data_IF_041235259368
#
_entry.id   IF_041235259368
#
_cell.length_a   1.000
_cell.length_b   1.000
_cell.length_c   1.000
_cell.angle_alpha   90.00
_cell.angle_beta   90.00
_cell.angle_gamma   90.00
#
_symmetry.space_group_name_H-M   'P 1'
#
loop_
_entity.id
_entity.type
_entity.pdbx_description
1 polymer ?
#
# COMPACT_ATOMS: atom_id res chain seq x y z
N UNK A 1 -23.82 18.58 -14.66
CA UNK A 1 -22.77 19.23 -14.30
C UNK A 1 -21.75 18.83 -13.95
N UNK A 2 -20.59 18.71 -14.79
CA UNK A 2 -19.67 18.01 -15.39
C UNK A 2 -18.53 18.76 -14.88
N UNK A 3 -17.31 18.21 -13.74
CA UNK A 3 -16.22 18.76 -13.36
C UNK A 3 -15.86 17.89 -12.54
N UNK A 4 -14.28 16.92 -13.06
CA UNK A 4 -13.27 16.79 -12.76
C UNK A 4 -13.00 16.09 -13.71
N UNK A 5 -11.89 16.42 -14.44
CA UNK A 5 -11.04 15.58 -15.52
C UNK A 5 -9.89 16.48 -15.25
N UNK A 6 -9.04 17.03 -14.09
CA UNK A 6 -7.38 17.54 -13.74
C UNK A 6 -6.86 16.91 -13.84
N UNK A 7 -6.66 15.56 -14.12
CA UNK A 7 -4.70 15.23 -14.29
C UNK A 7 -3.93 16.35 -15.24
N UNK A 8 -3.04 17.07 -14.77
CA UNK A 8 -2.13 17.69 -15.32
C UNK A 8 -2.39 17.41 -16.97
N UNK A 9 -2.87 18.43 -17.65
CA UNK A 9 -2.03 18.35 -18.97
C UNK A 9 -0.55 18.95 -19.08
N UNK A 10 0.22 17.60 -19.00
CA UNK A 10 1.74 17.81 -18.96
C UNK A 10 1.39 16.53 -20.34
N UNK A 11 1.32 16.29 -21.42
CA UNK A 11 1.65 15.60 -22.15
C UNK A 11 3.05 14.88 -22.86
N UNK A 12 4.30 16.02 -21.90
CA UNK A 12 5.45 15.40 -22.23
C UNK A 12 6.35 13.87 -22.02
N UNK A 13 5.60 13.65 -20.85
CA UNK A 13 6.07 12.23 -20.72
C UNK A 13 4.71 11.06 -20.32
N UNK A 14 4.16 11.19 -21.42
CA UNK A 14 3.04 9.82 -21.28
C UNK A 14 3.49 9.48 -22.58
N UNK A 15 3.80 7.99 -22.61
CA UNK A 15 4.04 6.94 -23.89
C UNK A 15 2.31 6.81 -24.42
N UNK A 16 1.69 7.38 -25.56
CA UNK A 16 0.75 6.59 -26.41
C UNK A 16 0.77 5.59 -27.13
N UNK A 17 0.59 4.24 -26.70
CA UNK A 17 0.79 3.15 -27.67
C UNK A 17 -0.57 3.48 -28.54
N UNK A 18 -0.48 2.86 -29.80
CA UNK A 18 -1.80 3.20 -30.79
C UNK A 18 -2.24 1.73 -30.83
N UNK A 19 -3.67 1.46 -30.27
CA UNK A 19 -4.26 0.09 -30.70
C UNK A 19 -4.20 -0.02 -31.95
N UNK A 20 -3.41 -1.02 -32.68
CA UNK A 20 -3.42 -1.23 -34.31
C UNK A 20 -4.49 -2.17 -34.42
N UNK A 21 -5.56 -1.67 -34.99
CA UNK A 21 -6.46 -2.12 -35.92
C UNK A 21 -6.20 -2.28 -37.19
N UNK A 22 -5.03 -2.47 -37.61
CA UNK A 22 -4.27 -2.35 -39.42
C UNK A 22 -4.99 -3.55 -39.78
N UNK A 23 -6.00 -3.95 -39.54
CA UNK A 23 -6.67 -5.41 -40.85
C UNK A 23 -7.55 -4.57 -41.79
N UNK A 24 -7.76 -4.04 -42.66
CA UNK A 24 -8.57 -3.55 -44.03
C UNK A 24 -8.88 -4.76 -44.12
N UNK A 25 -9.83 -5.80 -43.59
CA UNK A 25 -11.03 -6.50 -44.00
C UNK A 25 -12.13 -5.18 -44.99
N UNK A 26 -11.61 -5.17 -46.14
CA UNK A 26 -12.78 -4.50 -47.29
C UNK A 26 -13.72 -5.63 -47.47
N UNK A 27 -15.15 -5.34 -46.80
CA UNK A 27 -16.10 -5.41 -47.29
C UNK A 27 -16.55 -5.11 -48.49
N UNK A 28 -17.03 -5.45 -49.53
CA UNK A 28 -17.77 -4.65 -50.87
C UNK A 28 -19.17 -4.10 -50.23
N UNK A 29 -19.54 -2.30 -50.05
CA UNK A 29 -21.08 -2.31 -49.97
C UNK A 29 -21.21 -1.58 -48.58
N UNK A 30 -21.41 -0.34 -48.65
CA UNK A 30 -21.95 0.92 -47.78
C UNK A 30 -20.98 1.36 -46.62
N UNK A 31 -21.35 2.78 -46.47
CA UNK A 31 -20.96 3.65 -45.77
C UNK A 31 -19.38 3.45 -45.07
N UNK A 32 -19.24 4.64 -45.49
CA UNK A 32 -17.96 4.95 -44.73
C UNK A 32 -18.14 5.85 -43.35
N UNK A 33 -18.32 5.07 -42.39
CA UNK A 33 -17.95 5.64 -40.97
C UNK A 33 -16.93 6.42 -40.37
N UNK A 34 -17.07 7.43 -40.85
CA UNK A 34 -15.69 8.45 -40.76
C UNK A 34 -15.78 9.27 -38.97
N UNK A 35 -14.93 7.99 -38.54
CA UNK A 35 -14.94 9.10 -36.99
C UNK A 35 -14.24 7.07 -36.17
N UNK A 36 -13.10 6.70 -36.96
CA UNK A 36 -12.35 5.97 -35.59
C UNK A 36 -11.78 6.76 -34.88
N UNK A 37 -12.47 7.30 -33.72
CA UNK A 37 -11.63 7.52 -32.63
C UNK A 37 -10.47 6.76 -31.91
N UNK A 38 -8.99 7.38 -32.36
CA UNK A 38 -7.98 7.08 -31.83
C UNK A 38 -8.45 6.50 -30.24
N UNK A 39 -8.34 5.11 -29.99
CA UNK A 39 -8.54 4.63 -28.83
C UNK A 39 -6.65 4.43 -28.15
N UNK A 40 -6.07 5.40 -27.57
CA UNK A 40 -4.95 5.06 -26.86
C UNK A 40 -4.78 4.65 -25.77
N UNK A 41 -4.37 3.51 -25.50
CA UNK A 41 -4.06 3.17 -24.71
C UNK A 41 -2.80 3.76 -23.45
N UNK A 42 -2.91 4.45 -22.26
CA UNK A 42 -2.36 4.92 -21.38
C UNK A 42 -0.64 3.71 -21.02
N UNK A 43 0.68 3.91 -21.71
CA UNK A 43 0.96 3.01 -20.55
C UNK A 43 2.30 4.46 -19.64
N UNK A 44 2.31 3.74 -18.64
CA UNK A 44 3.43 4.29 -17.80
C UNK A 44 4.25 3.58 -17.18
N UNK A 45 5.62 3.71 -17.46
CA UNK A 45 6.88 2.87 -17.23
C UNK A 45 6.91 2.79 -15.46
N UNK A 46 7.68 2.08 -14.66
CA UNK A 46 7.90 2.41 -13.29
C UNK A 46 8.77 3.60 -13.23
N UNK A 47 9.74 4.19 -14.21
CA UNK A 47 10.67 5.13 -13.68
C UNK A 47 9.67 6.51 -14.02
N UNK A 48 8.71 6.53 -14.92
CA UNK A 48 7.67 7.38 -14.97
C UNK A 48 7.16 7.17 -13.72
N UNK A 49 6.31 6.12 -13.24
CA UNK A 49 5.73 5.99 -12.36
C UNK A 49 5.75 6.53 -10.55
N UNK A 50 6.98 5.77 -10.87
CA UNK A 50 8.33 6.15 -9.39
C UNK A 50 8.39 7.36 -9.19
N UNK A 51 8.63 8.32 -10.22
CA UNK A 51 9.02 9.69 -10.34
C UNK A 51 7.79 10.58 -9.86
N UNK A 52 6.23 10.14 -10.43
CA UNK A 52 5.22 11.15 -10.20
C UNK A 52 4.68 10.51 -9.11
N UNK A 53 5.02 9.55 -7.87
CA UNK A 53 4.42 9.26 -6.65
C UNK A 53 4.82 10.12 -5.19
N UNK A 54 4.08 10.53 -5.02
CA UNK A 54 4.32 11.21 -3.27
C UNK A 54 3.49 10.17 -2.22
N UNK A 55 3.91 10.91 -1.49
CA UNK A 55 3.45 10.39 -0.36
C UNK A 55 1.73 10.82 0.44
N UNK A 56 1.93 12.71 -0.20
CA UNK A 56 0.59 13.00 -0.27
C UNK A 56 -0.54 12.37 -1.64
N UNK A 57 -0.10 12.32 -2.75
CA UNK A 57 -0.98 11.80 -3.78
C UNK A 57 -1.88 10.17 -3.57
N UNK A 58 -0.76 9.33 -2.75
CA UNK A 58 -1.09 8.05 -2.03
C UNK A 58 -2.03 8.20 -0.89
N UNK A 59 -1.50 8.98 -0.47
CA UNK A 59 -2.50 9.49 0.77
C UNK A 59 -4.20 9.79 0.97
N UNK A 60 -4.14 10.92 -0.62
CA UNK A 60 -5.47 11.32 -0.78
C UNK A 60 -6.42 10.28 -1.84
N UNK A 61 -5.25 9.13 -2.61
CA UNK A 61 -5.92 8.44 -3.13
C UNK A 61 -6.18 7.21 -2.40
N UNK A 62 -5.80 6.90 -1.18
CA UNK A 62 -6.11 5.90 0.09
C UNK A 62 -7.42 6.09 0.48
N UNK A 63 -7.50 7.80 1.14
CA UNK A 63 -8.44 8.15 1.72
C UNK A 63 -9.88 8.05 0.82
N UNK A 64 -9.96 8.38 -0.78
CA UNK A 64 -10.71 7.89 -1.56
C UNK A 64 -10.77 6.65 -2.00
N UNK A 65 -10.05 6.13 -2.46
CA UNK A 65 -10.79 4.62 -2.28
C UNK A 65 -11.04 4.18 -0.81
N UNK A 66 -10.68 3.77 0.14
CA UNK A 66 -11.22 4.05 1.43
C UNK A 66 -13.11 4.07 1.59
N UNK A 67 -12.95 5.48 1.05
CA UNK A 67 -14.50 6.60 1.12
C UNK A 67 -15.37 5.48 0.28
N UNK A 68 -14.87 5.07 -0.86
CA UNK A 68 -15.40 4.29 -1.94
C UNK A 68 -15.63 2.85 -2.07
N UNK A 69 -14.88 2.29 -0.97
CA UNK A 69 -14.82 1.06 -0.63
C UNK A 69 -16.38 0.75 0.07
N UNK A 70 -16.69 1.87 1.18
CA UNK A 70 -17.96 1.89 2.07
C UNK A 70 -19.07 2.05 1.26
N UNK A 71 -19.15 2.54 -0.35
CA UNK A 71 -20.37 3.10 -0.95
C UNK A 71 -20.47 1.81 -1.64
N UNK A 72 -22.21 1.16 -2.32
CA UNK A 72 -22.59 0.37 -2.31
C UNK A 72 -22.22 -0.65 -3.96
N UNK A 73 -21.83 0.28 -4.34
CA UNK A 73 -21.42 0.72 -5.70
C UNK A 73 -19.55 0.24 -6.14
N UNK A 74 -19.13 0.43 -5.58
CA UNK A 74 -17.28 -0.50 -5.42
C UNK A 74 -17.49 -1.89 -4.60
N UNK A 75 -16.51 -2.36 -5.83
CA UNK A 75 -16.50 -3.95 -5.16
C UNK A 75 -14.91 -4.23 -5.56
N UNK A 76 -15.25 -4.99 -4.37
CA UNK A 76 -13.74 -5.83 -4.68
C UNK A 76 -13.68 -7.11 -4.48
N UNK A 77 -12.77 -7.92 -5.79
CA UNK A 77 -13.06 -9.04 -5.91
C UNK A 77 -12.24 -10.13 -5.05
N UNK A 78 -12.17 -11.66 -5.19
CA UNK A 78 -11.19 -12.06 -4.46
C UNK A 78 -10.24 -12.27 -4.92
N UNK A 79 -9.16 -12.35 -4.63
CA UNK A 79 -7.88 -12.38 -5.08
C UNK A 79 -7.38 -14.07 -5.21
N UNK A 80 -6.82 -13.65 -6.57
CA UNK A 80 -6.06 -15.44 -7.26
C UNK A 80 -4.66 -15.07 -6.90
N UNK A 81 -3.94 -15.87 -6.43
CA UNK A 81 -2.77 -16.29 -5.74
C UNK A 81 -2.21 -17.57 -6.39
N UNK A 82 -0.88 -17.07 -7.17
CA UNK A 82 -0.70 -18.29 -7.92
C UNK A 82 0.77 -18.61 -7.78
N UNK A 83 1.64 -19.53 -7.93
CA UNK A 83 2.79 -20.20 -8.15
C UNK A 83 3.75 -20.48 -9.19
N UNK A 84 4.38 -19.75 -9.59
CA UNK A 84 5.29 -20.39 -10.37
C UNK A 84 6.26 -22.01 -10.57
N UNK A 85 6.67 -22.24 -11.33
CA UNK A 85 7.75 -23.82 -11.15
C UNK A 85 8.33 -23.87 -10.58
N UNK A 86 9.08 -22.52 -9.73
CA UNK A 86 9.54 -22.03 -8.80
C UNK A 86 9.10 -21.95 -7.42
N UNK A 87 8.96 -22.63 -6.42
CA UNK A 87 7.99 -22.73 -5.50
C UNK A 87 8.12 -21.56 -3.97
N UNK A 88 9.49 -21.30 -4.55
CA UNK A 88 9.18 -19.20 -4.02
C UNK A 88 8.56 -18.26 -4.54
N UNK A 89 8.41 -18.40 -5.73
CA UNK A 89 8.20 -16.95 -6.72
C UNK A 89 6.56 -17.49 -6.27
N UNK A 90 5.64 -16.23 -6.26
CA UNK A 90 4.93 -16.00 -6.16
C UNK A 90 3.99 -14.91 -7.37
N UNK A 91 2.76 -14.80 -7.78
CA UNK A 91 1.89 -13.77 -7.85
C UNK A 91 0.60 -13.58 -7.48
N UNK A 92 0.16 -12.60 -7.28
CA UNK A 92 -1.34 -12.46 -7.24
C UNK A 92 -1.92 -11.36 -7.79
N UNK A 93 -3.71 -11.61 -8.70
CA UNK A 93 -4.15 -10.79 -8.98
C UNK A 93 -5.25 -10.52 -7.90
N UNK A 94 -5.32 -8.88 -7.97
CA UNK A 94 -6.21 -8.52 -7.14
C UNK A 94 -6.99 -7.27 -7.78
N UNK A 95 -8.34 -7.27 -8.07
CA UNK A 95 -9.11 -6.70 -9.13
C UNK A 95 -10.04 -5.84 -8.14
N UNK A 96 -10.84 -5.12 -8.53
CA UNK A 96 -11.45 -4.62 -8.17
C UNK A 96 -12.30 -3.46 -9.08
N UNK A 97 -13.27 -2.95 -8.51
CA UNK A 97 -14.45 -1.99 -9.36
C UNK A 97 -15.21 -0.46 -8.45
N UNK A 98 -14.85 0.62 -9.04
CA UNK A 98 -15.62 1.38 -8.31
C UNK A 98 -16.44 2.49 -9.05
N UNK A 99 -17.45 3.84 -9.41
CA UNK A 99 -18.04 4.07 -10.32
C UNK A 99 -17.04 5.27 -11.03
N UNK A 100 -15.44 5.54 -11.00
CA UNK A 100 -14.77 5.65 -11.36
C UNK A 100 -13.83 5.37 -12.59
N UNK A 101 -13.33 4.20 -11.02
CA UNK A 101 -12.58 3.04 -11.71
C UNK A 101 -12.41 1.56 -12.10
N UNK A 102 -12.26 1.13 -13.46
CA UNK A 102 -12.35 -0.90 -12.92
C UNK A 102 -11.05 -0.69 -13.67
N UNK A 103 -10.46 -2.33 -12.92
CA UNK A 103 -9.01 -2.98 -13.20
C UNK A 103 -8.69 -3.83 -12.03
N UNK A 104 -7.81 -4.21 -12.47
CA UNK A 104 -7.14 -5.26 -11.61
C UNK A 104 -5.40 -5.01 -11.65
N UNK A 105 -4.93 -5.75 -10.64
CA UNK A 105 -3.41 -5.51 -9.98
C UNK A 105 -2.56 -6.96 -9.95
N UNK A 106 -1.46 -6.64 -10.70
CA UNK A 106 -1.32 -7.87 -10.84
C UNK A 106 0.92 -7.93 -10.04
N UNK A 107 0.62 -8.33 -8.62
CA UNK A 107 1.50 -8.28 -8.19
C UNK A 107 2.45 -9.38 -8.50
N UNK A 108 3.69 -9.17 -7.93
CA UNK A 108 4.82 -10.15 -8.14
C UNK A 108 5.93 -10.69 -7.07
N UNK A 109 6.16 -11.66 -6.68
CA UNK A 109 7.08 -11.88 -5.75
C UNK A 109 7.80 -12.54 -6.00
N UNK A 110 9.60 -12.25 -6.55
CA UNK A 110 10.51 -13.51 -6.82
C UNK A 110 11.87 -13.02 -5.66
N UNK A 111 11.78 -14.06 -5.30
CA UNK A 111 12.81 -14.49 -3.88
C UNK A 111 14.44 -14.38 -3.94
N UNK A 112 14.78 -14.85 -5.72
CA UNK A 112 16.13 -14.09 -6.44
C UNK A 112 16.34 -12.94 -6.65
N UNK A 113 15.44 -12.02 -6.98
CA UNK A 113 15.72 -11.06 -7.75
C UNK A 113 16.91 -10.02 -7.22
N UNK A 114 17.05 -10.12 -6.21
CA UNK A 114 18.20 -9.34 -5.48
C UNK A 114 19.42 -9.28 -5.74
N UNK A 115 19.80 -10.89 -6.47
CA UNK A 115 21.25 -11.53 -7.20
C UNK A 115 21.30 -10.50 -8.14
N UNK A 116 19.90 -10.84 -9.10
CA UNK A 116 20.29 -9.77 -10.45
C UNK A 116 20.06 -8.43 -10.31
N UNK A 117 19.89 -7.73 -8.99
CA UNK A 117 19.81 -6.04 -8.98
C UNK A 117 18.51 -5.71 -8.89
N UNK A 118 17.36 -6.82 -9.03
CA UNK A 118 16.18 -6.19 -8.91
C UNK A 118 15.39 -6.40 -7.56
N UNK A 119 14.36 -5.72 -7.43
CA UNK A 119 13.06 -5.96 -6.31
C UNK A 119 12.53 -6.98 -6.52
N UNK A 120 12.36 -7.65 -5.11
CA UNK A 120 11.86 -8.89 -4.61
C UNK A 120 9.95 -8.70 -5.32
N UNK A 121 9.27 -7.55 -4.94
CA UNK A 121 8.58 -6.91 -5.27
C UNK A 121 8.17 -6.34 -6.57
N UNK A 122 7.02 -6.36 -7.47
CA UNK A 122 7.01 -5.47 -8.26
C UNK A 122 5.46 -5.53 -8.33
N UNK A 123 4.37 -5.02 -8.84
CA UNK A 123 3.55 -4.60 -9.60
C UNK A 123 2.85 -4.29 -10.91
N UNK A 124 1.79 -4.79 -11.63
CA UNK A 124 1.65 -4.00 -12.68
C UNK A 124 -0.02 -3.63 -12.51
N UNK A 125 -0.94 -2.19 -12.93
CA UNK A 125 -1.55 -2.12 -13.11
C UNK A 125 -2.57 -1.98 -14.02
N UNK A 126 -3.62 -2.68 -14.21
CA UNK A 126 -4.48 -2.65 -15.36
C UNK A 126 -5.85 -2.07 -15.11
N UNK A 127 -5.85 -1.12 -16.05
CA UNK A 127 -6.82 0.08 -16.20
C UNK A 127 -7.95 -0.11 -17.20
N UNK A 128 -9.07 -0.69 -17.20
CA UNK A 128 -10.41 -0.61 -18.19
C UNK A 128 -11.21 0.26 -18.42
N UNK A 129 -11.52 0.86 -19.01
CA UNK A 129 -12.67 1.97 -19.93
C UNK A 129 -13.77 0.96 -19.24
N UNK A 130 -14.39 1.87 -18.72
CA UNK A 130 -15.76 1.12 -18.03
C UNK A 130 -16.83 0.86 -19.07
N UNK A 131 -16.63 1.91 -19.90
CA UNK A 131 -17.93 1.96 -20.77
C UNK A 131 -17.66 1.02 -22.17
N UNK A 132 -16.46 1.02 -22.81
CA UNK A 132 -16.44 -0.73 -23.37
C UNK A 132 -15.69 -1.25 -23.28
N UNK A 133 -15.12 -1.54 -21.70
CA UNK A 133 -14.49 -2.91 -21.61
C UNK A 133 -13.07 -2.76 -22.22
N UNK A 134 -12.64 -1.98 -23.15
CA UNK A 134 -11.40 -2.04 -23.42
C UNK A 134 -10.04 -1.41 -22.41
N UNK A 135 -8.86 -1.95 -22.72
CA UNK A 135 -7.75 -1.32 -22.26
C UNK A 135 -7.92 -0.12 -22.15
N UNK A 136 -7.59 1.01 -21.20
CA UNK A 136 -7.38 2.58 -20.76
C UNK A 136 -5.88 3.07 -20.09
N UNK A 137 -5.77 1.92 -19.46
CA UNK A 137 -4.05 1.74 -19.24
C UNK A 137 -3.13 0.42 -18.48
N UNK A 138 -2.50 0.97 -18.67
CA UNK A 138 -1.15 -0.31 -18.16
C UNK A 138 0.01 1.30 -17.32
N UNK A 139 0.13 0.47 -16.02
CA UNK A 139 1.17 1.08 -15.30
C UNK A 139 1.78 -0.01 -14.57
N UNK A 140 3.41 0.17 -14.45
CA UNK A 140 3.99 -0.30 -14.23
C UNK A 140 4.71 0.27 -12.60
N UNK A 141 4.13 -0.43 -11.65
CA UNK A 141 3.60 0.38 -10.13
C UNK A 141 4.45 -0.31 -9.01
N UNK A 142 5.69 -0.84 -9.20
CA UNK A 142 6.43 -1.51 -7.78
C UNK A 142 6.75 -0.10 -6.60
N UNK A 143 7.32 0.88 -6.96
CA UNK A 143 7.60 2.04 -6.17
C UNK A 143 5.74 2.30 -6.09
N UNK A 144 5.44 2.60 -6.84
CA UNK A 144 4.05 2.77 -6.37
C UNK A 144 2.98 2.05 -5.26
N UNK A 145 3.34 1.14 -5.11
CA UNK A 145 2.81 -0.21 -4.20
C UNK A 145 3.43 0.13 -2.72
N UNK A 146 4.50 0.33 -2.98
CA UNK A 146 4.78 1.19 -1.30
C UNK A 146 4.69 2.18 -0.83
N UNK A 147 3.85 3.03 -1.57
CA UNK A 147 3.21 4.28 -1.42
C UNK A 147 1.78 4.12 -1.31
N UNK A 148 1.38 3.11 -1.63
CA UNK A 148 -0.05 3.01 -1.46
C UNK A 148 -0.33 2.38 -0.30
N UNK A 149 0.58 1.32 -0.08
CA UNK A 149 0.34 0.27 1.41
C UNK A 149 0.77 1.13 2.45
N UNK A 150 1.62 2.05 2.63
CA UNK A 150 2.08 2.92 3.75
C UNK A 150 1.00 4.17 3.70
N UNK A 151 0.17 4.65 2.94
CA UNK A 151 -0.57 5.63 2.73
C UNK A 151 -2.07 4.91 3.20
N UNK A 152 -2.76 3.69 3.46
CA UNK A 152 -3.38 3.47 3.88
C UNK A 152 -3.55 2.97 5.17
N UNK A 153 -2.43 2.38 6.03
CA UNK A 153 -1.71 2.55 7.36
C UNK A 153 -1.62 3.98 7.88
N UNK A 154 -1.49 5.21 7.35
CA UNK A 154 -1.44 6.39 7.37
C UNK A 154 -2.77 7.06 6.82
N UNK A 155 -3.61 7.19 6.63
CA UNK A 155 -5.12 7.41 6.59
C UNK A 155 -6.04 6.76 7.76
N UNK A 156 -5.73 5.48 8.45
CA UNK A 156 -5.85 5.00 9.67
C UNK A 156 -5.34 5.51 10.97
N UNK A 157 -4.06 5.58 10.99
CA UNK A 157 -3.73 6.60 11.85
C UNK A 157 -3.61 7.30 11.89
N UNK A 158 -4.11 8.32 10.86
CA UNK A 158 -4.99 9.90 10.45
C UNK A 158 -6.00 9.54 11.66
N UNK A 159 -7.50 8.88 11.36
CA UNK A 159 -8.39 8.83 12.20
C UNK A 159 -8.44 8.28 13.49
N UNK A 160 -7.36 7.39 13.86
CA UNK A 160 -7.27 6.50 15.18
C UNK A 160 -6.00 6.78 16.19
N UNK A 161 -4.79 7.41 15.65
CA UNK A 161 -3.94 7.70 16.31
C UNK A 161 -4.26 8.73 17.22
N UNK A 162 -3.44 8.88 18.13
CA UNK A 162 -3.23 10.35 19.28
C UNK A 162 -2.87 11.22 18.30
N UNK A 163 -3.65 12.19 18.37
CA UNK A 163 -3.33 13.79 17.69
C UNK A 163 -1.63 14.03 18.30
N UNK A 164 -1.51 13.94 19.24
CA UNK A 164 -0.01 14.57 19.66
C UNK A 164 0.86 13.23 20.27
N UNK A 165 0.79 12.17 19.03
CA UNK A 165 1.73 11.21 18.61
C UNK A 165 3.03 11.85 18.39
N UNK A 166 4.24 11.54 19.14
CA UNK A 166 5.41 11.68 18.85
C UNK A 166 6.53 10.82 18.88
N UNK A 167 5.82 9.90 18.67
CA UNK A 167 7.36 8.54 19.13
C UNK A 167 6.74 7.15 18.24
N UNK A 168 7.22 6.82 17.35
CA UNK A 168 7.02 5.91 16.41
C UNK A 168 8.25 5.10 16.56
N UNK A 169 7.60 3.52 16.68
CA UNK A 169 8.74 2.37 16.62
C UNK A 169 8.36 1.21 15.62
N UNK A 170 9.30 1.43 14.64
CA UNK A 170 9.30 0.65 13.38
C UNK A 170 9.58 -0.78 13.80
N UNK A 171 9.25 -1.81 13.40
CA UNK A 171 9.86 -2.99 13.55
C UNK A 171 10.21 -3.49 11.56
N UNK A 172 11.26 -4.32 11.44
CA UNK A 172 12.15 -4.44 10.70
C UNK A 172 12.73 -3.17 9.70
N UNK A 173 13.50 -3.26 9.22
CA UNK A 173 14.10 -2.60 8.30
C UNK A 173 14.18 -2.78 6.37
N UNK A 174 13.29 -3.47 6.04
CA UNK A 174 12.90 -3.78 4.29
C UNK A 174 12.50 -2.64 4.02
N UNK A 175 11.77 -2.96 2.84
CA UNK A 175 11.63 -2.02 1.65
C UNK A 175 10.58 -0.85 2.25
N UNK A 176 9.58 -1.29 2.59
CA UNK A 176 8.33 -0.85 3.49
C UNK A 176 8.70 0.03 4.53
N UNK A 177 9.46 -0.26 5.53
CA UNK A 177 9.82 0.59 6.76
C UNK A 177 9.98 2.18 6.43
N UNK A 178 10.62 2.73 5.67
CA UNK A 178 10.86 3.93 5.53
C UNK A 178 9.70 4.69 4.67
N UNK A 179 8.69 3.95 4.01
CA UNK A 179 7.55 4.68 3.40
C UNK A 179 6.54 4.99 4.68
N UNK A 180 6.83 3.40 5.23
CA UNK A 180 5.54 3.52 6.56
C UNK A 180 6.11 4.84 7.46
N UNK A 181 7.02 4.94 7.64
CA UNK A 181 7.44 6.32 8.56
C UNK A 181 7.19 7.31 8.26
N UNK A 182 7.94 7.63 7.16
CA UNK A 182 7.59 9.05 6.11
C UNK A 182 6.36 9.01 6.56
N UNK A 183 5.25 8.29 5.75
CA UNK A 183 3.67 8.58 5.82
C UNK A 183 2.52 8.71 6.73
N UNK A 184 3.39 8.08 7.78
CA UNK A 184 2.92 8.48 9.48
C UNK A 184 3.33 9.51 9.95
N UNK A 185 4.67 10.20 10.04
CA UNK A 185 5.26 11.16 10.39
C UNK A 185 4.45 12.51 9.50
N UNK A 186 4.02 12.35 8.55
CA UNK A 186 3.26 13.65 7.86
C UNK A 186 1.79 13.63 8.60
N UNK A 187 1.04 13.14 9.11
CA UNK A 187 -0.30 12.98 9.59
C UNK A 187 0.23 12.93 10.62
N UNK A 188 1.12 12.89 11.73
CA UNK A 188 0.96 12.83 13.00
C UNK A 188 2.82 13.66 13.28
N UNK A 189 2.91 14.63 14.01
CA UNK A 189 4.22 15.22 15.07
C UNK A 189 5.52 14.03 15.07
N UNK A 190 5.51 13.51 14.15
CA UNK A 190 6.54 12.56 14.95
C UNK A 190 8.15 12.94 14.68
N UNK A 191 8.66 12.59 16.39
CA UNK A 191 9.74 13.62 16.26
C UNK A 191 10.72 12.78 16.67
N UNK A 192 10.75 11.49 17.22
CA UNK A 192 11.81 10.53 17.17
C UNK A 192 10.89 8.77 16.71
N UNK A 193 12.14 8.83 15.88
CA UNK A 193 12.02 7.22 15.41
C UNK A 193 12.77 6.11 15.92
N UNK A 194 12.18 4.69 16.22
CA UNK A 194 12.91 3.68 17.19
C UNK A 194 13.07 2.84 15.99
N UNK A 195 14.12 2.47 15.31
CA UNK A 195 14.42 1.15 14.59
C UNK A 195 14.53 0.01 15.01
N UNK A 196 13.39 -1.07 15.05
CA UNK A 196 14.30 -1.98 15.66
C UNK A 196 14.27 -3.50 14.40
N UNK A 197 15.58 -3.68 14.27
CA UNK A 197 15.59 -4.68 13.83
C UNK A 197 17.09 -5.04 13.97
N UNK A 198 17.34 -7.21 13.24
CA UNK A 198 18.95 -7.35 13.63
C UNK A 198 19.68 -6.13 13.15
N UNK A 199 20.82 -6.22 13.93
CA UNK A 199 22.34 -5.26 13.54
C UNK A 199 22.19 -6.01 11.88
N UNK A 200 22.32 -4.96 11.10
CA UNK A 200 22.85 -4.98 9.57
C UNK A 200 22.73 -3.32 9.19
N UNK A 201 23.61 -3.83 8.11
CA UNK A 201 23.54 -2.75 6.92
C UNK A 201 22.38 -1.93 6.49
N UNK A 202 21.45 -2.26 6.46
CA UNK A 202 20.12 -2.25 6.42
C UNK A 202 19.26 -1.38 6.85
N UNK A 203 19.70 -1.64 8.57
CA UNK A 203 18.87 -1.32 9.55
C UNK A 203 19.89 0.01 9.72
N UNK A 204 20.97 0.41 9.36
CA UNK A 204 21.85 1.48 9.76
C UNK A 204 21.78 2.65 8.45
N UNK A 205 20.99 2.01 7.49
CA UNK A 205 20.97 2.79 6.22
C UNK A 205 19.98 3.46 6.32
N UNK A 206 18.82 2.51 7.19
CA UNK A 206 17.43 3.19 6.90
C UNK A 206 17.15 4.27 8.40
N UNK A 207 18.00 4.41 9.53
CA UNK A 207 18.46 5.31 10.59
C UNK A 207 18.94 6.65 9.64
N UNK A 208 20.05 6.17 9.11
CA UNK A 208 20.51 7.84 8.24
C UNK A 208 19.38 7.99 7.31
N UNK A 209 18.57 7.57 6.53
CA UNK A 209 17.89 7.67 5.35
C UNK A 209 16.65 8.18 6.34
N UNK A 210 16.18 8.42 7.48
CA UNK A 210 15.14 8.67 8.21
C UNK A 210 15.62 10.38 9.33
N UNK A 211 17.13 10.44 9.54
CA UNK A 211 17.70 11.06 9.68
C UNK A 211 18.39 12.78 8.83
N UNK A 212 18.83 11.68 7.70
CA UNK A 212 18.30 12.81 6.55
C UNK A 212 17.55 13.63 6.09
N UNK A 213 15.34 13.24 6.56
CA UNK A 213 14.83 13.68 6.72
C UNK A 213 14.05 14.59 7.78
N UNK A 214 14.95 14.95 8.64
CA UNK A 214 15.05 15.91 9.79
C UNK A 214 14.40 14.94 11.17
N UNK A 215 14.24 13.98 10.94
CA UNK A 215 13.67 13.01 12.38
C UNK A 215 14.84 12.74 13.13
N UNK A 216 14.78 12.55 14.35
CA UNK A 216 15.45 11.97 15.29
C UNK A 216 15.69 10.19 15.44
N UNK A 217 16.26 9.82 14.73
CA UNK A 217 16.32 7.80 14.00
C UNK A 217 17.50 7.21 14.77
N UNK A 218 16.87 6.37 15.45
CA UNK A 218 18.13 5.15 16.41
C UNK A 218 17.82 3.74 16.25
N UNK A 219 18.67 3.08 16.08
CA UNK A 219 18.29 1.87 16.75
C UNK A 219 17.80 1.39 18.38
N UNK A 220 16.97 0.85 18.52
CA UNK A 220 16.15 0.35 19.19
C UNK A 220 16.16 -1.00 19.97
N UNK A 221 16.26 -1.94 20.76
CA UNK A 221 15.90 -2.95 21.51
C UNK A 221 14.13 -3.26 21.56
N UNK A 222 13.83 -4.13 20.98
CA UNK A 222 11.92 -4.08 20.83
C UNK A 222 11.48 -3.55 22.26
N UNK A 223 11.89 -3.66 22.90
CA UNK A 223 11.06 -3.70 24.47
C UNK A 223 10.80 -2.15 24.66
N UNK A 224 12.17 -1.15 24.76
CA UNK A 224 12.11 0.16 24.73
C UNK A 224 11.53 0.20 23.91
N UNK A 225 11.67 -0.12 22.66
CA UNK A 225 11.06 0.65 21.31
C UNK A 225 9.37 0.86 21.62
N UNK A 226 8.93 -0.34 22.12
CA UNK A 226 7.33 -0.60 22.54
C UNK A 226 6.55 0.06 23.40
N UNK A 227 7.38 0.42 24.39
CA UNK A 227 6.95 1.16 25.83
C UNK A 227 7.24 2.50 25.43
N UNK A 228 8.07 3.19 24.91
CA UNK A 228 8.22 4.36 24.49
C UNK A 228 7.17 5.04 23.73
N UNK A 229 7.05 4.01 22.35
CA UNK A 229 5.70 4.36 21.13
C UNK A 229 4.77 4.75 21.54
N UNK A 230 4.19 5.87 20.71
CA UNK A 230 2.68 6.19 20.67
C UNK A 230 2.26 5.81 19.56
N UNK A 231 3.16 5.36 18.80
CA UNK A 231 2.52 4.30 17.14
C UNK A 231 3.64 3.20 17.43
N UNK A 232 3.82 2.19 16.62
CA UNK A 232 4.19 1.15 16.65
C UNK A 232 3.63 -0.01 15.07
N UNK A 233 4.71 0.18 14.55
CA UNK A 233 4.44 -0.37 12.77
C UNK A 233 5.14 -1.81 13.30
N UNK A 234 4.60 -2.92 12.36
CA UNK A 234 5.58 -4.02 12.22
C UNK A 234 5.27 -4.33 10.54
N UNK A 235 6.44 -4.26 10.00
CA UNK A 235 6.76 -4.51 8.94
C UNK A 235 7.39 -5.77 8.20
N UNK A 236 7.51 -6.73 8.80
CA UNK A 236 8.43 -7.95 9.14
C UNK A 236 7.83 -9.49 8.10
N UNK A 237 8.64 -10.05 7.40
CA UNK A 237 7.81 -11.07 7.04
C UNK A 237 7.75 -12.36 7.96
N UNK A 238 7.21 -12.00 9.99
CA UNK A 238 7.89 -13.14 10.31
C UNK A 238 6.35 -13.62 10.87
N UNK A 239 6.48 -15.05 11.73
CA UNK A 239 5.67 -16.07 11.82
C UNK A 239 5.55 -16.06 13.24
N UNK A 240 6.04 -15.65 13.98
CA UNK A 240 6.30 -15.17 15.46
C UNK A 240 5.85 -13.77 16.09
N UNK A 241 5.25 -13.46 17.23
CA UNK A 241 4.90 -12.14 17.22
C UNK A 241 6.29 -11.53 18.18
N UNK A 242 6.26 -10.25 17.27
CA UNK A 242 7.74 -9.39 17.46
C UNK A 242 8.26 -8.64 18.82
N UNK A 243 7.19 -8.64 19.53
CA UNK A 243 7.20 -8.39 20.59
C UNK A 243 5.82 -8.55 21.76
N UNK A 244 6.25 -8.51 23.28
CA UNK A 244 5.35 -8.80 24.31
C UNK A 244 4.05 -7.86 24.27
N UNK A 245 3.00 -8.49 24.72
CA UNK A 245 1.85 -7.21 24.74
C UNK A 245 1.66 -6.90 26.20
N UNK A 246 2.19 -7.03 26.83
CA UNK A 246 2.89 -6.17 28.11
C UNK A 246 3.35 -5.13 27.89
N UNK A 247 4.10 -4.56 26.96
CA UNK A 247 4.68 -4.11 26.94
C UNK A 247 3.99 -2.53 26.26
N UNK A 248 3.22 -2.85 25.57
CA UNK A 248 2.54 -1.86 25.00
C UNK A 248 1.02 -0.88 25.69
N UNK A 249 2.16 -0.03 25.69
CA UNK A 249 0.88 1.15 26.69
C UNK A 249 0.22 1.63 26.16
N UNK A 250 -1.22 1.81 27.31
CA UNK A 250 -2.21 2.65 26.68
C UNK A 250 -2.21 3.61 26.02
N UNK A 251 -3.02 3.86 24.58
CA UNK A 251 -3.15 4.97 23.73
C UNK A 251 -1.97 4.41 22.96
N UNK A 252 -1.39 3.43 22.73
CA UNK A 252 -0.31 3.19 21.71
C UNK A 252 -1.50 2.92 20.22
N UNK A 253 -1.09 3.28 19.46
CA UNK A 253 -1.80 2.54 17.94
C UNK A 253 -0.95 1.92 17.00
N UNK A 254 -1.29 0.86 17.02
CA UNK A 254 -0.61 -0.73 16.11
C UNK A 254 -0.83 -0.43 14.79
N UNK A 255 0.15 -0.68 13.86
CA UNK A 255 -0.26 -1.15 12.34
C UNK A 255 0.54 -2.16 11.67
N UNK A 256 -0.39 -2.82 11.78
CA UNK A 256 0.37 -4.57 11.23
C UNK A 256 0.28 -4.46 9.73
N UNK A 257 1.33 -4.38 9.02
CA UNK A 257 1.43 -4.51 7.52
C UNK A 257 2.02 -5.85 7.35
N UNK A 258 3.09 -6.73 8.11
CA UNK A 258 3.90 -7.90 7.26
C UNK A 258 2.82 -9.03 7.38
N UNK A 259 1.60 -9.59 8.38
CA UNK A 259 0.91 -10.49 8.41
C UNK A 259 -0.12 -10.63 6.86
N UNK A 260 0.56 -11.05 5.84
CA UNK A 260 -0.42 -10.59 4.65
C UNK A 260 -0.62 -12.09 3.76
N UNK A 261 0.30 -13.06 4.47
CA UNK A 261 -0.09 -14.40 4.22
C UNK A 261 -0.03 -15.40 5.30
N UNK A 262 -1.05 -16.72 4.61
CA UNK A 262 -1.26 -17.68 6.10
C UNK A 262 0.54 -18.07 6.61
N UNK A 263 0.13 -18.45 8.36
CA UNK A 263 0.91 -18.56 8.79
C UNK A 263 2.17 -17.40 9.22
N UNK A 264 1.96 -15.78 8.57
CA UNK A 264 2.56 -15.10 8.92
C UNK A 264 1.82 -14.14 10.34
N UNK A 265 2.37 -14.14 11.49
CA UNK A 265 1.99 -13.12 12.50
C UNK A 265 3.30 -12.30 12.90
N UNK A 266 2.65 -10.85 13.26
CA UNK A 266 3.67 -10.36 13.77
C UNK A 266 3.19 -9.53 15.10
N UNK A 267 1.65 -9.98 15.35
CA UNK A 267 0.84 -9.34 16.72
C UNK A 267 1.26 -10.27 17.75
N UNK A 268 1.28 -10.18 19.24
CA UNK A 268 0.69 -11.30 20.06
C UNK A 268 -0.83 -11.04 20.08
N UNK A 269 -1.11 -12.45 20.37
CA UNK A 269 -2.80 -12.85 20.89
C UNK A 269 -3.32 -12.40 21.58
N UNK A 270 -2.59 -11.56 22.83
CA UNK A 270 -3.07 -11.73 24.04
C UNK A 270 -3.53 -9.50 24.37
N UNK A 271 -3.30 -9.00 22.76
CA UNK A 271 -3.90 -7.79 22.09
C UNK A 271 -5.48 -7.86 21.77
N UNK A 272 -5.49 -8.77 20.74
CA UNK A 272 -6.65 -9.20 20.35
C UNK A 272 -8.03 -8.47 21.59
N UNK A 273 -8.28 -8.83 22.79
CA UNK A 273 -9.41 -8.81 23.78
C UNK A 273 -9.42 -7.74 24.17
N UNK A 274 -8.21 -6.83 24.08
CA UNK A 274 -8.09 -5.74 25.07
C UNK A 274 -8.25 -3.76 24.12
N UNK A 275 -8.59 -4.31 22.52
CA UNK A 275 -8.07 -3.45 21.87
C UNK A 275 -8.99 -2.90 20.80
N UNK A 276 -9.29 -2.22 20.12
CA UNK A 276 -10.30 -2.17 19.06
C UNK A 276 -9.61 -2.28 17.80
N UNK A 277 -10.09 -3.64 17.22
CA UNK A 277 -8.98 -3.72 15.60
C UNK A 277 -10.15 -3.70 14.56
N UNK A 278 -9.51 -2.61 13.62
CA UNK A 278 -9.59 -1.83 12.71
C UNK A 278 -8.62 -2.97 11.40
N UNK A 279 -9.83 -3.42 10.40
CA UNK A 279 -9.06 -4.05 8.89
C UNK A 279 -9.55 -2.95 8.09
N UNK A 280 -8.19 -2.79 7.41
CA UNK A 280 -8.41 -2.16 6.68
C UNK A 280 -8.23 -2.57 4.87
N UNK A 281 -7.65 -3.19 5.02
CA UNK A 281 -7.56 -4.54 3.43
C UNK A 281 -8.48 -5.73 3.44
N UNK A 282 -9.81 -5.98 3.09
CA UNK A 282 -10.82 -6.71 3.17
C UNK A 282 -10.48 -7.77 2.45
N UNK A 283 -10.00 -9.47 3.47
CA UNK A 283 -9.53 -10.66 3.10
C UNK A 283 -10.42 -11.00 1.72
N UNK A 284 -10.15 -11.58 0.86
CA UNK A 284 -11.02 -12.17 0.43
C UNK A 284 -11.94 -13.36 1.47
N UNK A 285 -12.96 -13.63 0.58
CA UNK A 285 -14.11 -14.18 1.30
C UNK A 285 -12.98 -16.04 2.39
N UNK A 286 -12.49 -16.42 2.17
CA UNK A 286 -11.40 -17.17 2.38
C UNK A 286 -10.63 -16.68 3.27
N UNK A 287 -11.08 -16.56 4.77
CA UNK A 287 -10.54 -16.19 5.76
C UNK A 287 -8.79 -16.55 6.07
N UNK A 288 -8.48 -15.02 5.84
CA UNK A 288 -7.28 -14.91 6.68
C UNK A 288 -6.77 -13.67 6.55
N UNK A 289 -6.75 -12.57 7.80
CA UNK A 289 -6.78 -10.98 7.59
C UNK A 289 -5.31 -10.69 7.39
N UNK A 290 -5.85 -9.71 6.03
CA UNK A 290 -4.52 -9.29 5.80
C UNK A 290 -4.76 -7.55 6.00
N UNK A 291 -3.77 -6.74 6.16
CA UNK A 291 -3.46 -5.92 7.29
C UNK A 291 -4.77 -5.61 8.05
N UNK A 292 -3.94 -6.18 9.63
CA UNK A 292 -4.87 -5.36 10.49
C UNK A 292 -4.39 -4.06 11.39
N UNK A 293 -5.36 -3.07 11.51
CA UNK A 293 -4.59 -1.80 12.32
C UNK A 293 -5.79 -1.71 14.04
N UNK A 294 -4.56 -1.83 15.19
CA UNK A 294 -5.40 -2.14 16.26
C UNK A 294 -5.68 -0.82 16.83
N UNK A 295 -6.39 0.10 17.55
CA UNK A 295 -6.31 0.94 18.19
C UNK A 295 -6.29 0.65 20.01
N UNK A 296 -5.33 1.17 20.97
CA UNK A 296 -6.08 0.94 22.13
C UNK A 296 -6.97 2.01 22.65
N UNK A 297 -7.79 1.91 23.65
CA UNK A 297 -8.90 2.62 24.48
C UNK A 297 -7.97 3.25 25.44
N UNK A 298 -7.97 4.83 25.34
CA UNK A 298 -7.74 5.65 26.65
C UNK A 298 -9.11 6.10 27.47
N UNK A 299 -9.74 5.62 28.16
CA UNK A 299 -10.84 5.99 28.48
C UNK A 299 -10.44 6.65 30.05
N UNK A 300 -10.97 8.00 29.82
CA UNK A 300 -10.78 8.55 30.79
C UNK A 300 -12.03 7.49 31.94
N UNK A 301 -11.86 7.57 33.61
CA UNK A 301 -12.17 7.63 34.17
C UNK A 301 -13.69 8.39 34.63
N UNK A 302 -14.81 8.38 33.79
CA UNK A 302 -16.04 8.46 34.37
C UNK A 302 -16.66 9.93 33.00
N UNK A 303 -17.83 9.49 32.47
CA UNK A 303 -18.60 9.85 31.84
C UNK A 303 -19.38 8.79 31.75
N UNK A 304 -21.24 9.00 32.20
CA UNK A 304 -22.02 8.07 31.70
C UNK A 304 -22.62 8.74 30.65
#
# INVERSE_FOLDING_TARGET
MNRCFVVARDRRHVRTIPNGNGIAATLPGDETLDAQEEFWMVYISEEESAALVTHELAFEAARQALVASASRQSWVFPAVLGRTHEATNTFSIKSGSSDDLTGVKIGSFWSSNPARGLPRHNSTIVLLDQHTGRLGAVVEAGKVNAYRTAAADAVAADLLARKQAKVLATFGAGNQAGFEVMALARVRPIETVLVVARPSSRRDALVDQIGERGLDARAAVPEDAVRAADIVVTATPSREPLFDAAWVGPGTHIVSMGSDAPGKRELPSELFPRHVCFVICFPSPSRSASSNTCATRSTPAGLR
#
